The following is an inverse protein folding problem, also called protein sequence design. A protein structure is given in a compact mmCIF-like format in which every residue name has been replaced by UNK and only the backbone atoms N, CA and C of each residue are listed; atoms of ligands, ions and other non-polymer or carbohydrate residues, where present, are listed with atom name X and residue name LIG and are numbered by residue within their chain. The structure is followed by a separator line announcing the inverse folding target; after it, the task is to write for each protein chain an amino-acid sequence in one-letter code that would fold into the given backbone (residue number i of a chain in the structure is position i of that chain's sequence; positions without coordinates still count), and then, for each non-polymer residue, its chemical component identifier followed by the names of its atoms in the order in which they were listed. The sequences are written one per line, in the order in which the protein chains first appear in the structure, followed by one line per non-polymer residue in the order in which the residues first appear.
data_IF_560787382000
#
_entry.id   IF_560787382000
#
_cell.length_a   1.000
_cell.length_b   1.000
_cell.length_c   1.000
_cell.angle_alpha   90.00
_cell.angle_beta   90.00
_cell.angle_gamma   90.00
#
_symmetry.space_group_name_H-M   'P 1'
#
loop_
_entity.id
_entity.type
_entity.pdbx_description
1 polymer ?
#
# COMPACT_ATOMS: atom_id res chain seq x y z
N UNK A 1 27.42 6.01 61.29
CA UNK A 1 27.63 7.38 61.20
C UNK A 1 26.92 7.65 60.43
N UNK A 2 25.77 8.42 60.75
CA UNK A 2 24.66 9.01 59.94
C UNK A 2 25.03 10.57 59.48
N UNK A 3 24.42 11.36 58.42
CA UNK A 3 23.69 12.56 58.19
C UNK A 3 22.68 12.83 57.58
N UNK A 4 21.77 12.76 57.30
CA UNK A 4 20.90 13.58 58.29
C UNK A 4 20.71 15.44 57.64
N UNK A 5 20.07 16.03 56.96
CA UNK A 5 19.30 16.88 56.95
C UNK A 5 17.69 16.88 55.80
N UNK A 6 16.78 16.68 56.66
CA UNK A 6 15.32 17.53 56.97
C UNK A 6 14.55 18.61 56.50
N UNK A 7 13.31 18.16 56.37
CA UNK A 7 12.50 19.21 56.49
C UNK A 7 12.06 20.45 55.74
N UNK A 8 10.73 20.90 55.34
CA UNK A 8 9.60 21.12 55.95
C UNK A 8 8.42 21.03 55.11
N UNK A 9 7.36 20.64 55.81
CA UNK A 9 5.92 20.48 56.31
C UNK A 9 5.42 21.66 55.90
N UNK A 10 3.90 21.98 55.59
CA UNK A 10 2.90 22.57 56.15
C UNK A 10 1.65 23.58 55.14
N UNK A 11 0.39 21.93 55.43
CA UNK A 11 -0.53 22.45 55.74
C UNK A 11 -1.62 23.53 55.00
N UNK A 12 -2.63 22.86 54.21
CA UNK A 12 -3.96 22.87 54.51
C UNK A 12 -4.67 23.95 54.35
N UNK A 13 -6.04 24.45 53.97
CA UNK A 13 -7.30 24.04 54.16
C UNK A 13 -8.51 24.63 53.29
N UNK A 14 -9.39 23.63 52.48
CA UNK A 14 -10.33 23.94 52.53
C UNK A 14 -11.88 25.39 51.56
N UNK A 15 -12.40 24.59 51.73
CA UNK A 15 -13.80 25.34 51.28
C UNK A 15 -14.27 25.73 49.77
N UNK A 16 -15.17 25.64 49.13
CA UNK A 16 -16.26 24.60 49.53
C UNK A 16 -17.63 26.15 49.18
N UNK A 17 -18.35 25.27 47.94
CA UNK A 17 -19.71 25.86 47.63
C UNK A 17 -19.75 25.65 46.32
N UNK A 18 -21.07 24.74 46.34
CA UNK A 18 -22.12 24.51 45.49
C UNK A 18 -22.97 25.52 45.78
N UNK A 19 -23.71 26.49 44.55
CA UNK A 19 -25.00 26.96 44.46
C UNK A 19 -25.36 26.90 42.74
N UNK A 20 -26.41 26.42 42.77
CA UNK A 20 -27.35 26.39 41.75
C UNK A 20 -28.16 27.20 41.22
N UNK A 21 -28.62 26.89 40.01
CA UNK A 21 -30.00 27.13 38.74
C UNK A 21 -30.54 28.84 39.27
N UNK A 22 -30.48 29.52 38.15
CA UNK A 22 -31.78 30.16 38.18
C UNK A 22 -31.65 30.83 36.18
N UNK A 23 -33.24 30.49 35.70
CA UNK A 23 -33.18 30.88 34.57
C UNK A 23 -33.90 31.93 34.29
N UNK A 24 -33.42 33.20 33.86
CA UNK A 24 -34.56 34.14 33.43
C UNK A 24 -34.22 34.81 32.12
N UNK A 25 -35.70 34.34 30.96
CA UNK A 25 -35.89 35.36 29.43
C UNK A 25 -36.37 36.22 30.47
N UNK A 26 -36.20 38.17 29.81
CA UNK A 26 -37.13 38.67 28.73
C UNK A 26 -36.05 39.85 28.02
N UNK A 27 -36.77 40.07 27.21
CA UNK A 27 -38.11 40.81 26.64
C UNK A 27 -37.65 41.07 24.96
N UNK A 28 -38.76 40.52 24.08
CA UNK A 28 -38.75 40.98 22.79
C UNK A 28 -38.86 42.60 22.39
N UNK A 29 -37.67 43.74 22.14
CA UNK A 29 -38.35 45.06 21.91
C UNK A 29 -38.36 44.46 20.39
N UNK A 30 -39.14 45.58 19.79
CA UNK A 30 -39.39 45.76 18.17
C UNK A 30 -38.64 47.05 17.78
N UNK A 31 -37.91 47.61 17.18
CA UNK A 31 -37.73 48.51 16.61
C UNK A 31 -37.38 48.80 15.28
N UNK A 32 -38.58 49.34 14.13
CA UNK A 32 -38.26 49.82 12.75
C UNK A 32 -37.30 50.57 12.48
N UNK A 33 -37.05 50.63 11.16
CA UNK A 33 -35.62 51.40 10.72
C UNK A 33 -35.70 53.18 10.76
N UNK A 34 -34.52 53.57 11.06
CA UNK A 34 -34.35 55.04 10.77
C UNK A 34 -32.82 55.14 9.82
N UNK A 35 -33.06 55.17 8.94
CA UNK A 35 -31.91 55.74 7.44
C UNK A 35 -31.08 56.58 7.84
N UNK A 36 -29.43 55.91 8.01
CA UNK A 36 -28.37 56.58 8.06
C UNK A 36 -27.53 55.66 7.56
N UNK A 37 -26.30 56.71 6.10
CA UNK A 37 -25.66 56.43 5.30
C UNK A 37 -24.53 55.34 5.59
N UNK A 38 -23.49 54.80 4.54
CA UNK A 38 -22.85 53.60 4.79
C UNK A 38 -21.34 54.53 5.34
N UNK A 39 -20.98 54.08 6.30
CA UNK A 39 -19.98 54.28 6.49
C UNK A 39 -18.72 52.64 6.15
N UNK A 40 -18.21 53.18 5.68
CA UNK A 40 -17.28 51.79 4.57
C UNK A 40 -16.26 50.84 5.78
N UNK A 41 -17.34 50.20 6.25
CA UNK A 41 -16.49 49.17 6.86
C UNK A 41 -15.11 48.63 5.67
N UNK A 42 -14.05 48.35 6.64
CA UNK A 42 -12.89 47.87 6.46
C UNK A 42 -12.83 46.40 6.60
N UNK A 43 -14.42 45.63 5.74
CA UNK A 43 -14.14 44.17 6.55
C UNK A 43 -13.00 44.05 5.78
N UNK A 44 -11.93 43.25 6.44
CA UNK A 44 -10.60 42.81 6.55
C UNK A 44 -11.30 41.10 6.07
N UNK A 45 -11.86 40.56 4.61
CA UNK A 45 -11.85 39.48 3.77
C UNK A 45 -10.42 38.41 4.47
N UNK A 46 -10.82 37.75 5.15
CA UNK A 46 -10.39 36.65 5.65
C UNK A 46 -11.29 36.16 4.23
N UNK A 47 -10.61 35.79 3.59
CA UNK A 47 -10.39 35.07 2.45
C UNK A 47 -10.68 33.64 2.70
N UNK A 48 -12.01 33.54 3.11
CA UNK A 48 -12.70 31.78 3.26
C UNK A 48 -12.02 31.19 1.61
N UNK A 49 -11.58 30.84 1.45
CA UNK A 49 -11.13 29.79 0.27
C UNK A 49 -12.06 29.07 -0.04
N UNK A 50 -12.96 29.45 -1.26
CA UNK A 50 -13.99 28.64 -1.71
C UNK A 50 -13.81 27.18 -2.01
N UNK A 51 -14.51 26.29 -1.33
CA UNK A 51 -15.07 24.96 -1.21
C UNK A 51 -14.28 24.57 -2.87
N UNK A 52 -13.39 23.74 -2.96
CA UNK A 52 -13.12 23.79 -4.38
C UNK A 52 -12.08 22.65 -4.56
N UNK A 53 -11.62 22.19 -3.53
CA UNK A 53 -10.67 21.14 -3.44
C UNK A 53 -10.75 20.12 -3.57
N UNK A 54 -10.12 19.39 -4.75
CA UNK A 54 -10.33 18.27 -5.45
C UNK A 54 -9.36 17.48 -5.24
N UNK A 55 -9.82 16.71 -4.73
CA UNK A 55 -8.91 15.19 -4.35
C UNK A 55 -7.39 14.55 -4.88
N UNK A 56 -6.38 14.36 -4.52
CA UNK A 56 -5.52 13.84 -5.10
C UNK A 56 -4.51 12.92 -4.26
N UNK A 57 -4.06 12.11 -5.26
CA UNK A 57 -3.34 10.55 -4.84
C UNK A 57 -1.96 10.64 -5.04
N UNK A 58 -1.45 10.33 -3.76
CA UNK A 58 0.40 10.49 -4.34
C UNK A 58 0.68 8.85 -5.25
N UNK A 59 1.09 9.64 -6.09
CA UNK A 59 1.64 8.32 -7.03
C UNK A 59 3.47 7.78 -6.75
N UNK A 60 3.82 8.55 -6.23
CA UNK A 60 5.18 8.25 -6.01
C UNK A 60 5.13 7.68 -3.92
N UNK A 61 6.53 6.98 -4.39
CA UNK A 61 6.62 6.65 -2.65
C UNK A 61 7.42 7.61 -2.37
N UNK A 62 7.30 8.36 -1.11
CA UNK A 62 7.90 9.18 -0.32
C UNK A 62 7.84 10.67 -1.16
N UNK A 63 6.77 11.34 -1.69
CA UNK A 63 6.66 12.16 -2.04
C UNK A 63 6.69 13.62 -1.07
N UNK A 64 8.08 14.33 -1.74
CA UNK A 64 8.13 15.36 -0.53
C UNK A 64 7.25 16.60 -0.68
N UNK A 65 6.17 16.73 0.55
CA UNK A 65 5.33 17.79 0.65
C UNK A 65 6.50 18.77 0.91
N UNK A 66 6.76 19.80 0.88
CA UNK A 66 7.78 21.03 0.80
C UNK A 66 6.60 22.21 1.60
N UNK A 67 7.53 23.26 2.90
CA UNK A 67 6.68 24.48 3.31
C UNK A 67 6.46 25.15 2.30
N UNK A 68 7.16 25.93 1.37
CA UNK A 68 6.69 26.32 0.20
C UNK A 68 6.80 25.97 -0.86
N UNK A 69 6.13 26.58 -1.98
CA UNK A 69 6.24 26.17 -3.49
C UNK A 69 7.10 25.69 -4.16
N UNK A 70 8.68 25.38 -3.33
CA UNK A 70 9.79 25.67 -4.36
C UNK A 70 10.21 24.11 -4.03
N UNK A 71 10.93 23.68 -4.78
CA UNK A 71 11.86 22.08 -4.68
C UNK A 71 12.75 22.10 -3.28
N UNK A 72 13.11 23.42 -3.36
CA UNK A 72 14.36 23.09 -2.47
C UNK A 72 13.95 23.81 -0.85
N UNK A 73 12.97 23.63 -0.52
CA UNK A 73 11.94 24.33 0.40
C UNK A 73 12.01 23.04 1.86
N UNK A 74 12.04 23.61 2.72
CA UNK A 74 12.28 22.11 3.70
C UNK A 74 10.89 21.51 3.29
N UNK A 75 11.02 20.11 3.35
CA UNK A 75 10.32 18.57 3.54
C UNK A 75 9.45 18.92 4.98
N UNK A 76 8.13 19.27 4.78
CA UNK A 76 7.42 18.91 6.20
C UNK A 76 6.55 17.66 6.43
N UNK A 77 6.89 17.05 5.46
CA UNK A 77 6.44 15.12 5.32
C UNK A 77 6.58 14.57 3.93
N UNK A 78 6.57 13.07 4.23
CA UNK A 78 7.05 12.44 2.64
C UNK A 78 5.69 11.12 3.00
N UNK A 79 4.78 11.44 2.33
CA UNK A 79 3.68 10.41 2.41
C UNK A 79 4.12 9.50 1.61
N UNK A 80 3.43 8.22 2.09
CA UNK A 80 3.38 7.33 0.90
C UNK A 80 2.96 7.24 -0.15
N UNK A 81 2.93 6.19 -1.43
CA UNK A 81 2.15 6.29 -2.45
C UNK A 81 0.88 5.48 -2.11
N UNK A 82 -0.14 6.20 -2.79
CA UNK A 82 -1.60 6.27 -2.20
C UNK A 82 -1.92 7.02 -1.08
N UNK A 83 -1.07 7.49 -1.10
CA UNK A 83 -1.78 8.68 0.44
C UNK A 83 -2.57 9.63 -0.32
N UNK A 84 -4.32 9.15 0.49
CA UNK A 84 -5.39 10.39 -0.18
C UNK A 84 -4.98 12.10 0.36
N UNK A 85 -4.62 12.90 -0.62
CA UNK A 85 -4.47 14.50 -0.19
C UNK A 85 -5.40 15.24 -0.63
N UNK A 86 -5.98 15.99 -0.01
CA UNK A 86 -7.14 17.13 -0.19
C UNK A 86 -6.25 18.59 -0.41
N UNK A 87 -6.69 18.70 -1.95
CA UNK A 87 -5.62 19.94 -2.20
C UNK A 87 -6.99 21.16 -1.38
N UNK A 88 -5.65 22.15 -1.31
CA UNK A 88 -6.26 23.61 -1.11
C UNK A 88 -5.82 24.11 -1.58
N UNK A 89 -4.94 24.68 -2.29
CA UNK A 89 -4.43 25.19 -3.67
C UNK A 89 -3.64 25.03 -5.13
N UNK A 90 -3.91 25.31 -5.98
CA UNK A 90 -3.75 24.81 -7.49
C UNK A 90 -2.86 25.85 -7.77
N UNK A 91 -1.40 25.63 -7.65
CA UNK A 91 -0.38 26.38 -8.36
C UNK A 91 -0.54 25.74 -9.78
N UNK A 92 0.86 26.38 -10.49
CA UNK A 92 1.04 26.26 -12.06
C UNK A 92 1.49 24.70 -12.34
N UNK A 93 2.85 24.47 -11.72
CA UNK A 93 2.99 23.20 -11.35
C UNK A 93 3.46 22.39 -10.23
N UNK A 94 2.55 22.50 -9.02
CA UNK A 94 2.57 22.40 -7.81
C UNK A 94 1.06 22.79 -7.00
N UNK A 95 0.84 21.52 -6.17
CA UNK A 95 -0.54 21.77 -5.48
C UNK A 95 -0.11 21.93 -3.81
N UNK A 96 -1.02 22.75 -3.16
CA UNK A 96 -1.12 22.68 -1.67
C UNK A 96 -1.93 21.60 -1.32
N UNK A 97 -1.79 20.95 -0.57
CA UNK A 97 -2.32 19.76 -0.13
C UNK A 97 -2.34 19.50 1.38
N UNK A 98 -3.51 18.79 1.72
CA UNK A 98 -3.20 18.05 3.59
C UNK A 98 -3.57 16.72 3.58
N UNK A 99 -2.74 16.70 4.14
CA UNK A 99 -2.58 14.67 4.42
C UNK A 99 -3.86 14.28 5.73
N UNK A 100 -3.88 13.07 5.86
CA UNK A 100 -4.82 12.68 6.44
C UNK A 100 -4.58 13.02 7.84
N UNK A 101 -3.04 12.44 7.98
CA UNK A 101 -2.36 13.29 9.33
C UNK A 101 -2.65 15.08 9.56
N UNK A 102 -2.98 15.32 9.24
CA UNK A 102 -3.10 16.25 8.89
C UNK A 102 -2.10 17.57 8.77
N UNK A 103 -0.87 16.95 8.03
CA UNK A 103 0.35 17.93 7.91
C UNK A 103 -0.18 18.85 6.18
N UNK A 104 0.17 19.69 6.03
CA UNK A 104 -0.35 20.68 5.25
C UNK A 104 1.26 21.57 4.46
N UNK A 105 1.26 21.04 3.03
CA UNK A 105 2.42 21.10 2.18
C UNK A 105 2.29 21.07 0.80
N UNK A 106 3.38 22.02 0.25
CA UNK A 106 3.21 21.78 -1.52
C UNK A 106 4.23 20.70 -2.07
N UNK A 107 3.09 19.77 -2.89
CA UNK A 107 3.96 18.84 -3.44
C UNK A 107 3.52 18.84 -5.18
N UNK A 108 4.26 18.27 -6.16
CA UNK A 108 4.52 18.07 -7.29
C UNK A 108 3.51 17.78 -7.95
N UNK A 109 2.93 18.54 -9.02
CA UNK A 109 1.50 17.64 -9.60
C UNK A 109 2.13 16.42 -10.57
N UNK A 110 3.21 16.52 -10.70
CA UNK A 110 4.02 14.89 -11.45
C UNK A 110 4.10 13.96 -10.24
N UNK A 111 3.93 14.74 -8.54
CA UNK A 111 4.02 13.63 -7.97
C UNK A 111 2.62 12.95 -7.66
N UNK A 112 1.41 13.50 -7.89
CA UNK A 112 0.21 13.24 -7.64
C UNK A 112 -0.88 12.41 -9.10
N UNK A 113 -2.17 12.25 -8.36
CA UNK A 113 -2.92 11.92 -9.68
C UNK A 113 -4.01 12.10 -9.12
N UNK A 114 -5.32 12.83 -9.66
CA UNK A 114 -6.64 13.15 -9.66
C UNK A 114 -7.41 11.63 -9.07
N UNK A 115 -7.04 10.85 -9.79
CA UNK A 115 -7.97 9.31 -9.50
C UNK A 115 -7.52 8.21 -7.93
N UNK A 116 -8.18 8.10 -7.21
CA UNK A 116 -7.96 6.98 -6.38
C UNK A 116 -7.00 5.93 -7.02
N UNK A 117 -5.78 5.50 -6.48
CA UNK A 117 -5.27 4.57 -6.66
C UNK A 117 -6.57 3.49 -6.17
N UNK A 118 -6.59 2.50 -7.08
CA UNK A 118 -7.99 1.47 -6.67
C UNK A 118 -7.32 0.88 -5.59
N UNK A 119 -7.77 0.30 -3.91
CA UNK A 119 -7.74 -0.43 -3.11
C UNK A 119 -7.98 -1.80 -3.84
N UNK A 120 -7.41 -2.67 -5.04
CA UNK A 120 -6.89 -3.91 -5.09
C UNK A 120 -6.68 -4.56 -3.85
N UNK A 121 -7.14 -4.46 -2.53
CA UNK A 121 -6.37 -5.66 -2.16
C UNK A 121 -7.30 -7.12 -2.18
N UNK A 122 -5.54 -8.00 -2.16
CA UNK A 122 -6.10 -9.22 -3.00
C UNK A 122 -4.92 -9.85 -3.17
N UNK A 123 -5.07 -11.41 -3.22
CA UNK A 123 -3.83 -11.71 -3.63
C UNK A 123 -3.33 -12.22 -4.83
N UNK A 124 -2.58 -12.14 -6.05
CA UNK A 124 -2.26 -12.73 -7.31
C UNK A 124 -1.02 -13.51 -7.92
N UNK A 125 -1.29 -14.06 -8.78
CA UNK A 125 0.08 -14.86 -8.84
C UNK A 125 0.87 -14.22 -10.21
N UNK A 126 2.32 -14.16 -10.35
CA UNK A 126 3.10 -13.45 -11.35
C UNK A 126 2.76 -14.21 -12.71
N UNK A 127 2.57 -13.72 -14.03
CA UNK A 127 2.58 -14.34 -14.78
C UNK A 127 4.05 -14.37 -15.69
N UNK A 128 4.57 -15.80 -15.72
CA UNK A 128 6.21 -15.77 -16.02
C UNK A 128 7.24 -15.35 -15.03
N UNK A 129 8.38 -14.47 -15.54
CA UNK A 129 9.62 -14.21 -14.91
C UNK A 129 8.90 -12.29 -14.94
N UNK A 130 8.72 -11.61 -14.06
CA UNK A 130 8.53 -10.49 -13.81
C UNK A 130 9.09 -9.89 -13.35
N UNK A 131 10.12 -8.74 -13.56
CA UNK A 131 10.87 -7.49 -12.80
C UNK A 131 9.82 -6.85 -12.06
N UNK A 132 10.05 -6.31 -10.94
CA UNK A 132 9.16 -5.00 -10.81
C UNK A 132 9.71 -4.26 -10.58
N UNK A 133 9.56 -3.04 -10.74
CA UNK A 133 9.99 -1.72 -11.12
C UNK A 133 10.14 -0.45 -9.84
N UNK A 134 10.88 0.13 -9.31
CA UNK A 134 10.84 1.04 -8.26
C UNK A 134 9.69 1.84 -8.90
N UNK A 135 9.86 2.20 -10.00
CA UNK A 135 8.55 3.92 -10.34
C UNK A 135 7.56 3.36 -11.43
N UNK A 136 6.53 4.09 -12.37
CA UNK A 136 6.24 3.82 -13.30
C UNK A 136 6.74 4.98 -14.32
N UNK A 137 7.50 3.67 -15.20
CA UNK A 137 8.38 4.76 -16.16
C UNK A 137 8.83 3.41 -17.19
N UNK A 138 9.38 3.54 -18.14
CA UNK A 138 9.90 3.18 -19.01
C UNK A 138 11.42 2.98 -18.43
N UNK A 139 12.12 3.21 -17.87
CA UNK A 139 13.75 3.67 -17.57
C UNK A 139 13.57 3.31 -15.72
N UNK A 140 12.49 2.90 -15.62
CA UNK A 140 12.47 2.63 -13.83
C UNK A 140 13.50 1.80 -13.52
N UNK A 141 14.58 1.91 -12.50
CA UNK A 141 14.78 0.78 -11.52
C UNK A 141 13.84 -0.63 -11.37
N UNK A 142 14.72 -1.88 -11.31
CA UNK A 142 14.71 -3.04 -11.26
C UNK A 142 14.63 -3.29 -9.80
N UNK A 143 13.77 -3.47 -8.68
CA UNK A 143 13.69 -3.81 -7.63
C UNK A 143 13.94 -4.63 -7.06
N UNK A 144 13.17 -5.96 -7.87
CA UNK A 144 13.20 -7.36 -7.55
C UNK A 144 12.50 -8.18 -9.22
N UNK A 145 13.51 -9.25 -9.31
CA UNK A 145 12.85 -10.21 -10.34
C UNK A 145 12.30 -11.21 -9.46
N UNK A 146 10.91 -11.81 -10.24
CA UNK A 146 10.07 -12.78 -9.26
C UNK A 146 9.80 -13.69 -10.92
N UNK A 147 9.96 -15.16 -10.28
CA UNK A 147 9.21 -16.44 -11.17
C UNK A 147 7.87 -16.19 -11.74
N UNK A 148 7.65 -17.10 -12.40
CA UNK A 148 5.96 -17.60 -12.61
C UNK A 148 5.35 -18.18 -11.32
N UNK A 149 4.47 -17.40 -11.01
CA UNK A 149 3.60 -17.95 -10.56
C UNK A 149 3.91 -18.11 -9.07
N UNK A 150 4.34 -16.81 -8.78
CA UNK A 150 5.02 -16.24 -7.00
C UNK A 150 3.73 -15.71 -6.69
N UNK A 151 3.50 -15.82 -5.57
CA UNK A 151 2.36 -15.31 -4.27
C UNK A 151 2.48 -14.02 -4.15
N UNK A 152 2.19 -12.45 -5.03
CA UNK A 152 2.22 -11.28 -4.28
C UNK A 152 0.74 -10.50 -3.55
N UNK A 153 1.13 -9.88 -3.25
CA UNK A 153 -0.08 -8.61 -2.53
C UNK A 153 -0.10 -7.72 -3.24
N UNK A 154 -1.57 -7.35 -3.97
CA UNK A 154 -1.67 -6.38 -4.68
C UNK A 154 -2.05 -5.22 -3.64
N UNK A 155 -1.46 -3.99 -3.83
CA UNK A 155 -1.30 -2.89 -2.86
C UNK A 155 -2.15 -1.63 -3.29
N UNK A 156 -1.94 -1.83 -4.52
CA UNK A 156 -2.60 -0.63 -5.54
C UNK A 156 -2.82 -0.48 -7.14
N UNK A 157 -3.79 -0.60 -7.71
CA UNK A 157 -3.98 -0.02 -9.36
C UNK A 157 -3.84 1.23 -9.58
N UNK A 158 -3.44 1.62 -10.88
CA UNK A 158 -3.20 2.86 -11.63
C UNK A 158 -4.65 2.60 -12.39
N UNK A 159 -5.23 4.10 -12.91
CA UNK A 159 -6.42 4.57 -13.46
C UNK A 159 -6.46 5.45 -14.57
N UNK A 160 -7.11 5.55 -15.09
CA UNK A 160 -6.97 6.34 -16.56
C UNK A 160 -6.21 5.63 -17.38
N UNK A 161 -4.85 6.73 -18.06
CA UNK A 161 -4.03 6.56 -19.27
C UNK A 161 -2.64 5.61 -18.85
N UNK A 162 -3.02 5.28 -17.91
CA UNK A 162 -1.53 4.24 -17.14
C UNK A 162 -2.52 3.07 -16.68
N UNK A 163 -3.55 2.64 -16.81
CA UNK A 163 -4.30 1.64 -16.11
C UNK A 163 -3.72 0.32 -16.05
N UNK A 164 -2.55 0.04 -16.79
CA UNK A 164 -2.13 -1.04 -17.36
C UNK A 164 -0.95 -1.41 -16.18
N UNK A 165 -1.12 -1.10 -15.11
CA UNK A 165 -0.04 -0.97 -13.46
C UNK A 165 -0.84 -1.53 -12.57
N UNK A 166 0.49 -2.30 -11.61
CA UNK A 166 -0.53 -2.61 -10.19
C UNK A 166 1.21 -2.54 -9.39
N UNK A 167 0.62 -2.00 -8.47
CA UNK A 167 2.07 -1.75 -7.15
C UNK A 167 1.54 -3.25 -6.18
N UNK A 168 2.69 -4.19 -6.22
CA UNK A 168 2.39 -5.42 -5.58
C UNK A 168 3.56 -5.46 -4.60
N UNK A 169 3.51 -6.48 -3.79
CA UNK A 169 4.26 -6.49 -2.40
C UNK A 169 5.04 -7.94 -2.97
N UNK A 170 6.01 -8.66 -3.33
CA UNK A 170 7.09 -9.78 -3.61
C UNK A 170 6.81 -10.34 -1.91
N UNK A 171 7.44 -11.80 -1.57
CA UNK A 171 7.63 -11.92 -0.62
C UNK A 171 9.29 -11.76 -0.43
N UNK A 172 8.92 -11.40 0.58
CA UNK A 172 10.09 -10.72 1.82
C UNK A 172 10.34 -9.32 1.29
N UNK A 173 9.06 -9.34 1.62
CA UNK A 173 8.26 -7.49 1.80
C UNK A 173 8.46 -6.99 0.94
N UNK A 174 9.33 -6.41 0.04
CA UNK A 174 9.68 -5.50 -1.59
C UNK A 174 8.65 -5.49 -2.15
N UNK A 175 8.45 -4.21 -2.62
CA UNK A 175 7.35 -3.84 -3.29
C UNK A 175 7.51 -2.96 -4.28
N UNK A 176 7.11 -2.97 -5.69
CA UNK A 176 7.39 -2.57 -6.60
C UNK A 176 5.84 -2.11 -7.83
N UNK A 177 6.63 -2.02 -9.09
CA UNK A 177 5.79 -1.87 -10.06
C UNK A 177 5.50 -3.00 -11.06
N UNK A 178 4.25 -3.01 -11.72
CA UNK A 178 4.48 -4.37 -12.69
C UNK A 178 2.80 -4.18 -13.35
N UNK A 179 3.15 -4.69 -14.77
CA UNK A 179 2.26 -4.43 -15.56
C UNK A 179 1.09 -5.68 -15.11
N UNK A 180 -0.24 -5.36 -15.27
CA UNK A 180 -1.55 -5.87 -14.79
C UNK A 180 -1.80 -7.02 -15.64
N UNK A 181 -1.13 -7.59 -16.83
CA UNK A 181 -1.31 -8.30 -17.86
C UNK A 181 -0.56 -10.04 -17.48
N UNK A 182 0.41 -9.05 -16.62
CA UNK A 182 1.79 -9.98 -15.78
C UNK A 182 1.10 -10.60 -14.46
N UNK A 183 -0.01 -10.31 -14.15
CA UNK A 183 -0.89 -10.88 -13.24
C UNK A 183 -1.89 -11.75 -13.41
N UNK A 184 -2.16 -13.04 -12.48
CA UNK A 184 -3.60 -13.72 -12.78
C UNK A 184 -3.98 -14.01 -11.02
N UNK A 185 -5.45 -14.72 -11.10
CA UNK A 185 -6.32 -14.70 -10.14
C UNK A 185 -5.52 -15.82 -10.12
N UNK A 186 -5.56 -16.87 -11.37
CA UNK A 186 -5.10 -18.32 -11.08
C UNK A 186 -3.71 -18.39 -10.14
N UNK A 187 -3.72 -19.47 -9.59
CA UNK A 187 -2.95 -20.32 -8.75
C UNK A 187 -1.96 -21.08 -9.60
N UNK A 188 -1.18 -21.28 -10.29
CA UNK A 188 -0.52 -22.12 -11.55
C UNK A 188 -0.27 -23.44 -10.89
N UNK A 189 0.74 -22.81 -9.73
CA UNK A 189 1.29 -23.97 -9.30
C UNK A 189 0.64 -24.77 -8.30
N UNK A 190 -0.64 -24.05 -7.75
CA UNK A 190 -1.54 -25.07 -7.05
C UNK A 190 -2.57 -25.81 -7.46
N UNK A 191 -2.64 -25.45 -8.84
CA UNK A 191 -3.55 -26.42 -9.84
C UNK A 191 -2.69 -27.34 -10.37
N UNK A 192 -1.29 -27.00 -11.03
CA UNK A 192 -0.55 -27.93 -10.96
C UNK A 192 -0.64 -29.39 -10.32
N UNK A 193 -0.25 -28.99 -8.68
CA UNK A 193 0.13 -29.88 -7.02
C UNK A 193 -1.47 -30.62 -7.18
N UNK A 194 -2.62 -30.43 -7.68
CA UNK A 194 -3.95 -31.01 -7.32
C UNK A 194 -4.07 -32.00 -8.86
N UNK A 195 -3.66 -31.70 -9.84
CA UNK A 195 -3.89 -32.06 -11.20
C UNK A 195 -2.97 -33.79 -10.54
N UNK A 196 -1.33 -33.56 -10.15
CA UNK A 196 -0.62 -34.61 -10.01
C UNK A 196 -0.55 -35.52 -9.33
N UNK A 197 -1.03 -34.77 -7.93
CA UNK A 197 -1.01 -35.43 -6.71
C UNK A 197 -2.22 -35.39 -5.45
N UNK A 198 -3.34 -34.67 -5.79
CA UNK A 198 -4.32 -33.61 -5.08
C UNK A 198 -3.86 -32.34 -4.49
N UNK A 199 -2.21 -32.57 -4.48
CA UNK A 199 -1.61 -31.21 -3.98
C UNK A 199 -1.13 -31.64 -2.41
N UNK A 200 -0.66 -33.11 -2.43
CA UNK A 200 -0.73 -33.78 -1.22
C UNK A 200 0.79 -33.43 -1.20
N UNK A 201 1.92 -33.28 0.00
CA UNK A 201 3.23 -32.75 -0.26
C UNK A 201 4.12 -34.38 -0.03
N UNK A 202 3.21 -35.18 0.88
CA UNK A 202 3.63 -36.65 1.57
C UNK A 202 3.96 -37.57 0.61
N UNK A 203 3.25 -37.49 -0.91
CA UNK A 203 2.54 -38.62 -1.39
C UNK A 203 3.90 -39.34 -1.60
N UNK A 204 4.00 -40.44 -1.44
CA UNK A 204 4.92 -40.99 -2.02
C UNK A 204 3.96 -42.98 -1.66
N UNK A 205 3.59 -42.74 -3.09
CA UNK A 205 2.73 -44.26 -3.05
C UNK A 205 3.72 -45.60 -3.63
N UNK A 206 5.15 -45.10 -3.53
CA UNK A 206 5.69 -46.32 -4.18
C UNK A 206 6.17 -46.24 -5.72
N UNK A 207 5.71 -45.48 -6.51
CA UNK A 207 5.58 -45.78 -8.10
C UNK A 207 6.69 -44.84 -8.48
N UNK A 208 7.75 -44.36 -7.59
CA UNK A 208 9.10 -44.14 -7.92
C UNK A 208 9.26 -42.24 -8.08
N UNK A 209 7.67 -42.06 -7.69
CA UNK A 209 7.17 -40.62 -8.03
C UNK A 209 6.99 -39.92 -6.43
N UNK A 210 7.50 -39.07 -5.90
CA UNK A 210 7.21 -38.07 -4.47
C UNK A 210 6.51 -36.85 -4.76
N UNK A 211 5.86 -36.63 -3.72
CA UNK A 211 5.91 -35.24 -3.10
C UNK A 211 4.43 -34.77 -4.04
N UNK A 212 4.16 -33.53 -4.09
CA UNK A 212 2.83 -32.87 -4.77
C UNK A 212 2.97 -32.80 -6.47
N UNK A 213 4.42 -32.65 -6.88
CA UNK A 213 4.61 -32.30 -8.19
C UNK A 213 5.33 -33.69 -8.91
N UNK A 214 4.96 -35.16 -8.10
CA UNK A 214 5.48 -36.13 -8.62
C UNK A 214 6.52 -36.05 -9.20
N UNK A 215 7.89 -36.11 -8.60
CA UNK A 215 9.23 -35.26 -8.62
C UNK A 215 9.68 -37.08 -8.59
N UNK A 216 10.37 -37.51 -9.25
CA UNK A 216 11.67 -38.36 -9.42
C UNK A 216 12.86 -37.98 -8.64
N UNK A 217 13.36 -39.00 -7.59
CA UNK A 217 14.65 -38.54 -7.06
C UNK A 217 15.93 -37.77 -8.01
N UNK A 218 15.96 -38.56 -9.19
CA UNK A 218 16.84 -37.81 -10.26
C UNK A 218 16.63 -36.30 -10.37
N UNK A 219 15.34 -36.16 -10.48
CA UNK A 219 15.17 -34.73 -11.05
C UNK A 219 14.90 -33.71 -10.05
N UNK A 220 15.20 -34.49 -8.92
CA UNK A 220 14.45 -33.80 -7.50
C UNK A 220 16.04 -33.11 -7.22
N UNK A 221 17.28 -34.18 -7.20
CA UNK A 221 18.27 -33.46 -7.12
C UNK A 221 19.30 -32.59 -7.78
N UNK A 222 18.63 -32.95 -9.50
CA UNK A 222 19.25 -32.23 -10.55
C UNK A 222 19.10 -30.81 -10.04
N UNK A 223 17.76 -30.02 -9.60
CA UNK A 223 17.28 -29.39 -9.32
C UNK A 223 18.01 -28.47 -7.70
N UNK A 224 18.86 -28.89 -7.36
CA UNK A 224 19.74 -29.12 -5.77
C UNK A 224 18.45 -29.05 -4.99
N UNK A 225 17.71 -30.24 -4.97
CA UNK A 225 16.95 -30.58 -3.86
C UNK A 225 18.25 -31.65 -3.00
N UNK A 226 17.55 -31.88 -1.63
CA UNK A 226 18.34 -32.87 -0.56
C UNK A 226 17.05 -33.58 -0.20
N UNK A 227 17.74 -35.21 -0.40
CA UNK A 227 17.14 -36.60 0.55
C UNK A 227 15.55 -36.57 -1.19
N UNK A 228 14.64 -37.28 -0.49
CA UNK A 228 13.16 -37.27 -1.35
C UNK A 228 11.93 -36.25 -1.36
N UNK A 229 11.23 -35.41 -2.59
CA UNK A 229 10.75 -34.58 -2.05
C UNK A 229 9.61 -34.46 -1.17
N UNK A 230 8.85 -35.84 -0.62
CA UNK A 230 7.98 -36.07 -0.09
C UNK A 230 8.59 -35.70 1.43
N UNK A 231 9.50 -35.59 1.68
CA UNK A 231 10.32 -35.13 3.31
C UNK A 231 10.29 -33.41 3.40
N UNK A 232 9.70 -32.94 2.19
CA UNK A 232 9.79 -31.06 2.53
C UNK A 232 8.65 -30.93 2.45
N UNK A 233 8.37 -29.70 3.10
CA UNK A 233 6.93 -28.51 3.07
C UNK A 233 6.72 -28.33 1.46
N UNK A 234 5.90 -28.20 1.64
CA UNK A 234 5.06 -27.44 -0.10
C UNK A 234 5.74 -26.43 -0.47
N UNK A 235 6.38 -25.04 0.64
CA UNK A 235 7.13 -24.11 -0.27
C UNK A 235 8.67 -24.78 -1.16
N UNK A 236 9.12 -25.50 -0.37
CA UNK A 236 10.61 -26.14 -0.78
C UNK A 236 9.99 -26.60 -2.05
N UNK A 237 9.07 -27.60 -2.07
CA UNK A 237 8.81 -28.60 -3.25
C UNK A 237 8.20 -27.68 -4.42
N UNK A 238 7.51 -26.55 -4.24
CA UNK A 238 7.31 -25.13 -5.55
C UNK A 238 8.23 -24.90 -5.82
N UNK A 239 9.27 -24.22 -4.97
CA UNK A 239 10.85 -23.43 -5.37
C UNK A 239 11.49 -24.34 -6.16
N UNK A 240 11.44 -25.69 -6.15
CA UNK A 240 12.17 -26.61 -7.00
C UNK A 240 11.50 -26.89 -8.36
N UNK A 241 9.99 -27.06 -8.03
CA UNK A 241 9.38 -27.03 -9.45
C UNK A 241 9.21 -25.95 -10.28
N UNK A 242 9.41 -24.42 -9.62
CA UNK A 242 10.16 -23.50 -10.36
C UNK A 242 11.08 -23.35 -11.04
N UNK A 243 12.13 -24.23 -10.35
CA UNK A 243 13.60 -24.18 -10.74
C UNK A 243 13.57 -24.76 -11.94
N UNK A 244 13.30 -26.31 -11.96
CA UNK A 244 13.00 -27.29 -12.71
C UNK A 244 11.60 -26.62 -14.25
N UNK A 245 10.90 -25.66 -13.97
CA UNK A 245 9.97 -25.29 -15.33
C UNK A 245 11.05 -24.24 -15.28
N UNK A 246 11.87 -23.38 -15.03
CA UNK A 246 12.55 -22.10 -15.61
C UNK A 246 13.92 -22.74 -16.44
N UNK A 247 13.72 -23.88 -16.33
CA UNK A 247 14.99 -24.76 -17.10
C UNK A 247 14.59 -25.95 -18.37
N UNK A 248 13.55 -26.54 -18.07
CA UNK A 248 13.21 -27.38 -19.15
C UNK A 248 11.50 -27.22 -19.72
N UNK A 249 11.23 -26.40 -18.86
CA UNK A 249 9.63 -25.90 -19.37
C UNK A 249 8.41 -26.72 -19.23
N UNK A 250 7.38 -26.71 -19.45
CA UNK A 250 6.31 -27.46 -19.15
C UNK A 250 5.99 -28.66 -18.96
N UNK A 251 7.32 -29.23 -19.85
CA UNK A 251 7.64 -31.08 -20.45
C UNK A 251 7.57 -31.66 -19.15
N UNK A 252 7.86 -31.56 -18.07
CA UNK A 252 8.39 -32.53 -17.04
C UNK A 252 6.99 -33.11 -16.38
N UNK A 253 5.34 -31.96 -16.74
CA UNK A 253 4.05 -32.24 -15.96
C UNK A 253 3.47 -32.53 -18.02
N UNK A 254 3.81 -33.26 -18.47
CA UNK A 254 3.00 -33.74 -20.01
C UNK A 254 1.35 -33.27 -20.06
N UNK A 255 1.02 -34.06 -19.05
CA UNK A 255 -0.60 -35.00 -18.95
C UNK A 255 -1.59 -33.30 -18.59
N UNK A 256 -0.86 -33.32 -16.91
CA UNK A 256 -1.65 -31.85 -15.89
C UNK A 256 -0.92 -30.59 -17.01
N UNK A 257 -0.52 -30.39 -17.29
CA UNK A 257 -0.27 -29.01 -18.27
C UNK A 257 -0.85 -28.72 -19.41
N UNK A 258 -1.08 -29.77 -20.07
CA UNK A 258 -2.12 -30.17 -21.64
C UNK A 258 -3.75 -29.74 -20.83
N UNK A 259 -4.08 -30.59 -19.42
CA UNK A 259 -5.56 -30.14 -19.44
C UNK A 259 -5.16 -28.88 -18.34
N UNK A 260 -4.21 -27.90 -18.00
CA UNK A 260 -4.50 -26.72 -17.42
C UNK A 260 -4.44 -25.35 -18.73
N UNK A 261 -4.10 -25.98 -20.05
CA UNK A 261 -3.48 -24.52 -20.69
C UNK A 261 -1.90 -24.23 -20.77
N UNK A 262 -0.97 -25.24 -19.91
CA UNK A 262 0.23 -24.04 -19.74
C UNK A 262 1.23 -24.96 -21.10
N UNK A 263 2.21 -24.21 -21.81
CA UNK A 263 2.65 -24.50 -22.88
C UNK A 263 4.08 -23.59 -22.33
#
# INVERSE_FOLDING_TARGET
MPRSTARRSVVAAVAGALVTSAMVVPAVASATPASAAPVSAVTQSVRTAATGGGVRWVKWNKAPLTKTPSSRSRTVARPDDGTKLRVLDRGTYRLQVRTPAGKVGWVSKKAVTPVKLKDVSGTRYTKGRVALTKDIGSGSKVVKKVRLGTKVAVLARTTGRDSNRVKVRAPGGRTGWISTSRITKRNVWGQLARCESGGNPRTNTGNGFYGMYQFTGRTWHAVGGKGLPHRHGKGEQTKRAQILQDRAGWGQWPHCTRKLGLR
#
